data_IF_061196195436
#
_entry.id   IF_061196195436
#
_cell.length_a   1.000
_cell.length_b   1.000
_cell.length_c   1.000
_cell.angle_alpha   90.00
_cell.angle_beta   90.00
_cell.angle_gamma   90.00
#
_symmetry.space_group_name_H-M   'P 1'
#
loop_
_entity.id
_entity.type
_entity.pdbx_description
1 polymer ?
#
# COMPACT_ATOMS: atom_id res chain seq x y z
N UNK A 1 -7.77 -23.95 4.33
CA UNK A 1 -7.26 -22.52 4.54
C UNK A 1 -8.08 -21.75 5.43
N UNK A 2 -7.44 -20.61 5.99
CA UNK A 2 -8.05 -20.19 7.25
C UNK A 2 -8.49 -18.31 6.48
N UNK A 3 -9.05 -18.17 6.51
CA UNK A 3 -10.10 -16.95 5.86
C UNK A 3 -10.46 -15.54 6.97
N UNK A 4 -9.44 -14.76 7.14
CA UNK A 4 -10.40 -13.51 7.94
C UNK A 4 -11.39 -12.54 7.27
N UNK A 5 -12.02 -12.03 7.56
CA UNK A 5 -13.07 -11.20 7.44
C UNK A 5 -13.43 -10.06 8.49
N UNK A 6 -12.07 -9.02 8.35
CA UNK A 6 -12.18 -7.93 9.12
C UNK A 6 -12.89 -6.81 8.28
N UNK A 7 -13.39 -5.67 9.62
CA UNK A 7 -14.19 -4.60 8.90
C UNK A 7 -14.97 -3.81 9.56
N UNK A 8 -15.62 -2.60 9.56
CA UNK A 8 -16.15 -2.08 11.01
C UNK A 8 -17.35 -3.13 11.45
N UNK A 9 -17.99 -2.40 12.03
CA UNK A 9 -19.31 -2.72 12.79
C UNK A 9 -20.26 -2.01 11.77
N UNK A 10 -21.45 -3.17 11.68
CA UNK A 10 -22.39 -2.84 10.54
C UNK A 10 -21.81 -2.49 8.90
N UNK A 11 -20.73 -2.75 8.66
CA UNK A 11 -19.86 -3.28 7.05
C UNK A 11 -20.64 -3.73 6.37
N UNK A 12 -21.69 -5.09 7.24
CA UNK A 12 -22.13 -6.54 6.16
C UNK A 12 -21.29 -7.75 6.45
N UNK A 13 -20.28 -7.85 7.22
CA UNK A 13 -19.43 -8.99 7.17
C UNK A 13 -19.81 -10.29 7.41
N UNK A 14 -21.34 -9.72 8.13
CA UNK A 14 -21.50 -11.47 8.22
C UNK A 14 -22.49 -11.81 6.85
N UNK A 15 -23.40 -11.07 6.54
CA UNK A 15 -24.01 -11.22 4.76
C UNK A 15 -23.28 -11.97 4.26
N UNK A 16 -22.22 -11.39 3.87
CA UNK A 16 -20.85 -11.54 2.52
C UNK A 16 -20.87 -13.15 3.26
N UNK A 17 -19.57 -13.08 4.51
CA UNK A 17 -19.47 -14.46 4.96
C UNK A 17 -20.62 -15.59 4.48
N UNK A 18 -21.85 -15.32 4.94
CA UNK A 18 -22.66 -16.71 4.93
C UNK A 18 -23.55 -16.25 3.38
N UNK A 19 -22.63 -15.68 2.45
CA UNK A 19 -22.93 -15.71 1.34
C UNK A 19 -21.77 -17.63 0.76
N UNK A 20 -20.55 -17.25 1.24
CA UNK A 20 -20.05 -18.54 1.41
C UNK A 20 -20.25 -19.83 1.47
N UNK A 21 -21.30 -19.89 3.07
CA UNK A 21 -21.47 -20.85 3.77
C UNK A 21 -21.53 -22.06 2.53
N UNK A 22 -21.79 -21.74 1.31
CA UNK A 22 -21.51 -23.42 0.43
C UNK A 22 -20.11 -24.34 0.59
N UNK A 23 -19.16 -23.03 0.56
CA UNK A 23 -17.78 -23.50 0.23
C UNK A 23 -16.58 -23.40 1.31
N UNK A 24 -17.03 -22.72 2.40
CA UNK A 24 -16.18 -22.52 3.55
C UNK A 24 -17.30 -22.26 4.63
N UNK A 25 -16.93 -23.04 6.07
CA UNK A 25 -17.60 -22.98 7.38
C UNK A 25 -17.10 -21.63 7.70
N UNK A 26 -18.53 -20.88 7.74
CA UNK A 26 -18.88 -19.45 8.39
C UNK A 26 -18.42 -19.51 10.18
N UNK A 27 -17.92 -18.80 10.43
CA UNK A 27 -17.45 -19.06 11.90
C UNK A 27 -17.72 -17.12 12.48
N UNK A 28 -19.11 -17.15 13.11
CA UNK A 28 -18.25 -15.89 14.07
C UNK A 28 -17.83 -15.87 15.27
N UNK A 29 -16.79 -15.14 15.08
CA UNK A 29 -15.98 -14.82 16.14
C UNK A 29 -16.97 -14.28 17.74
N UNK A 30 -17.60 -13.22 17.48
CA UNK A 30 -18.45 -12.68 18.34
C UNK A 30 -19.35 -13.45 19.22
N UNK A 31 -20.63 -14.68 17.83
CA UNK A 31 -20.93 -15.35 18.66
C UNK A 31 -20.36 -16.48 19.20
N UNK A 32 -19.13 -17.12 18.80
CA UNK A 32 -18.39 -18.19 19.62
C UNK A 32 -17.63 -17.38 21.05
N UNK A 33 -17.27 -16.81 21.28
CA UNK A 33 -16.97 -15.78 22.60
C UNK A 33 -17.81 -15.96 23.55
N UNK A 34 -19.10 -15.48 22.96
CA UNK A 34 -21.05 -15.35 23.42
C UNK A 34 -21.03 -16.66 23.71
N UNK A 35 -20.87 -17.51 23.06
CA UNK A 35 -21.36 -19.35 23.62
C UNK A 35 -20.51 -19.71 24.72
N UNK A 36 -19.13 -19.22 24.38
CA UNK A 36 -18.38 -20.12 25.16
C UNK A 36 -18.55 -19.32 26.65
N UNK A 37 -19.03 -18.34 26.76
CA UNK A 37 -19.04 -17.20 28.04
C UNK A 37 -20.16 -17.17 29.17
N UNK A 38 -20.96 -17.94 28.38
CA UNK A 38 -22.47 -18.10 29.06
C UNK A 38 -23.08 -16.63 28.34
N UNK A 39 -22.76 -15.82 27.33
CA UNK A 39 -23.33 -14.11 27.09
C UNK A 39 -22.70 -13.13 27.77
N UNK A 40 -21.26 -13.73 28.78
CA UNK A 40 -21.04 -12.53 29.81
C UNK A 40 -19.55 -12.11 29.18
N UNK A 41 -19.38 -12.49 27.60
CA UNK A 41 -17.97 -11.76 26.98
C UNK A 41 -17.97 -10.35 27.27
N UNK A 42 -18.78 -9.66 27.29
CA UNK A 42 -18.79 -8.35 27.12
C UNK A 42 -18.40 -7.83 28.43
N UNK A 43 -18.87 -8.32 29.46
CA UNK A 43 -18.42 -7.76 31.25
C UNK A 43 -17.24 -8.30 31.88
N UNK A 44 -16.51 -9.22 30.82
CA UNK A 44 -15.10 -9.82 31.32
C UNK A 44 -14.20 -8.74 31.20
N UNK A 45 -13.14 -8.71 32.06
CA UNK A 45 -12.23 -7.36 32.28
C UNK A 45 -11.08 -8.06 30.82
N UNK A 46 -10.26 -6.70 30.75
CA UNK A 46 -9.81 -7.05 29.27
C UNK A 46 -8.87 -8.26 29.04
N UNK A 47 -8.04 -8.64 30.69
CA UNK A 47 -7.15 -9.80 30.42
C UNK A 47 -8.29 -10.89 30.10
N UNK A 48 -9.03 -11.13 30.68
CA UNK A 48 -10.48 -12.46 30.53
C UNK A 48 -10.31 -12.32 28.49
N UNK A 49 -11.12 -11.75 28.63
CA UNK A 49 -11.18 -10.90 27.66
C UNK A 49 -10.43 -11.52 26.44
N UNK A 50 -9.12 -11.14 26.24
CA UNK A 50 -7.63 -11.52 25.80
C UNK A 50 -7.67 -12.72 25.72
N UNK A 51 -7.85 -13.80 26.94
CA UNK A 51 -7.92 -15.36 27.26
C UNK A 51 -8.66 -15.86 25.94
N UNK A 52 -9.80 -15.35 26.10
CA UNK A 52 -10.78 -16.06 25.51
C UNK A 52 -10.82 -15.86 23.98
N UNK A 53 -10.22 -14.67 23.52
CA UNK A 53 -9.45 -14.54 21.96
C UNK A 53 -8.58 -15.44 21.58
N UNK A 54 -8.08 -15.87 22.53
CA UNK A 54 -6.80 -17.18 22.23
C UNK A 54 -7.04 -18.01 22.44
N UNK A 55 -8.22 -18.71 23.39
CA UNK A 55 -8.95 -19.68 22.62
C UNK A 55 -9.35 -19.67 21.68
N UNK A 56 -10.28 -18.83 21.36
CA UNK A 56 -10.48 -18.91 19.87
C UNK A 56 -9.73 -18.89 19.01
N UNK A 57 -8.78 -17.90 19.17
CA UNK A 57 -7.91 -18.58 17.92
C UNK A 57 -6.93 -20.18 17.77
N UNK A 58 -7.05 -20.86 19.25
CA UNK A 58 -6.90 -22.23 19.44
C UNK A 58 -7.60 -23.16 18.45
N UNK A 59 -8.90 -22.63 18.69
CA UNK A 59 -10.03 -23.37 17.91
C UNK A 59 -10.01 -23.04 16.78
N UNK A 60 -9.82 -22.30 16.16
CA UNK A 60 -9.93 -22.06 14.79
C UNK A 60 -8.70 -22.69 14.14
N UNK A 61 -7.25 -22.69 14.85
CA UNK A 61 -6.52 -23.67 14.54
C UNK A 61 -6.48 -25.08 14.44
N UNK A 62 -7.44 -25.19 15.55
CA UNK A 62 -7.60 -27.18 15.59
C UNK A 62 -8.46 -27.82 14.16
N UNK A 63 -9.21 -26.50 13.88
CA UNK A 63 -10.09 -27.41 12.30
C UNK A 63 -9.22 -27.66 11.18
N UNK A 64 -9.90 -28.62 10.34
CA UNK A 64 -9.04 -29.09 9.26
C UNK A 64 -10.00 -28.43 8.15
N UNK A 65 -11.01 -27.85 8.31
CA UNK A 65 -11.61 -27.58 6.93
C UNK A 65 -11.09 -26.09 6.71
N UNK A 66 -11.66 -25.53 5.43
CA UNK A 66 -11.55 -24.56 5.35
C UNK A 66 -12.40 -23.78 5.53
N UNK A 67 -12.03 -22.54 6.15
CA UNK A 67 -12.99 -21.69 7.31
C UNK A 67 -13.02 -20.48 6.93
N UNK A 68 -14.22 -19.54 6.93
CA UNK A 68 -13.73 -17.79 7.00
C UNK A 68 -14.97 -17.42 8.54
N UNK A 69 -13.66 -16.48 9.26
CA UNK A 69 -14.26 -16.21 9.88
C UNK A 69 -14.40 -14.34 10.19
N UNK A 70 -15.04 -13.89 11.05
CA UNK A 70 -15.08 -12.52 10.88
C UNK A 70 -14.64 -12.23 12.07
N UNK A 71 -14.00 -10.58 12.01
CA UNK A 71 -13.67 -9.69 13.38
C UNK A 71 -13.47 -8.38 12.84
N UNK A 72 -12.63 -8.06 14.17
CA UNK A 72 -12.76 -6.62 14.41
C UNK A 72 -11.20 -6.42 14.58
N UNK A 73 -10.26 -5.84 13.67
CA UNK A 73 -9.13 -4.99 14.29
C UNK A 73 -9.28 -3.84 15.81
N UNK A 74 -9.85 -3.39 15.61
CA UNK A 74 -10.13 -2.43 16.95
C UNK A 74 -11.51 -1.73 17.28
N UNK A 75 -11.67 -1.82 18.33
CA UNK A 75 -12.75 -1.19 18.80
C UNK A 75 -12.55 0.64 19.37
N UNK A 76 -12.75 1.49 18.08
CA UNK A 76 -12.25 2.48 18.09
C UNK A 76 -10.71 3.39 18.43
N UNK A 77 -9.88 3.95 19.70
CA UNK A 77 -8.61 3.68 19.62
C UNK A 77 -8.04 2.30 20.63
N UNK A 78 -9.39 1.38 21.10
CA UNK A 78 -8.77 0.07 21.51
C UNK A 78 -8.43 -1.27 20.50
N UNK A 79 -7.44 -1.32 20.44
CA UNK A 79 -6.81 -2.77 19.11
C UNK A 79 -7.26 -4.03 19.71
N UNK A 80 -7.98 -4.81 19.16
CA UNK A 80 -8.10 -5.97 19.64
C UNK A 80 -7.72 -7.43 19.18
N UNK A 81 -6.82 -7.04 18.10
CA UNK A 81 -6.36 -8.04 17.17
C UNK A 81 -5.14 -8.12 17.99
N UNK A 82 -4.67 -9.43 17.96
CA UNK A 82 -3.64 -10.22 18.74
C UNK A 82 -2.51 -10.65 17.88
N UNK A 83 -1.49 -11.02 17.98
CA UNK A 83 -0.49 -11.88 17.58
C UNK A 83 -0.95 -13.46 17.29
N UNK A 84 -1.71 -13.65 18.17
CA UNK A 84 -2.64 -15.41 17.46
C UNK A 84 -3.35 -15.05 16.52
N UNK A 85 -3.92 -13.89 16.04
CA UNK A 85 -4.69 -13.58 15.43
C UNK A 85 -4.14 -13.62 14.06
N UNK A 86 -3.62 -13.02 13.92
CA UNK A 86 -2.61 -12.34 12.96
C UNK A 86 -1.75 -14.19 12.81
N UNK A 87 -1.29 -14.90 13.35
CA UNK A 87 -1.17 -16.21 12.80
C UNK A 87 -1.88 -17.67 12.04
N UNK A 88 -2.85 -17.32 13.18
CA UNK A 88 -4.08 -18.45 12.99
C UNK A 88 -4.22 -18.06 11.58
N UNK A 89 -4.51 -16.94 10.79
CA UNK A 89 -5.06 -16.56 9.69
C UNK A 89 -3.95 -17.03 8.06
N UNK A 90 -4.04 -17.42 7.02
CA UNK A 90 -3.89 -17.27 5.96
C UNK A 90 -3.84 -16.68 4.99
N UNK A 91 -5.18 -16.13 4.80
CA UNK A 91 -5.42 -14.53 4.07
C UNK A 91 -6.81 -13.85 4.74
N UNK A 92 -6.54 -12.34 4.55
CA UNK A 92 -7.45 -11.29 5.27
C UNK A 92 -7.75 -10.72 4.10
N UNK A 93 -9.09 -10.58 4.19
CA UNK A 93 -9.96 -9.59 4.30
C UNK A 93 -10.41 -8.74 4.60
N UNK A 94 -10.37 -7.17 4.31
CA UNK A 94 -11.09 -6.16 4.73
C UNK A 94 -12.58 -5.36 3.91
N UNK A 95 -13.22 -5.78 4.45
CA UNK A 95 -14.77 -4.84 4.35
C UNK A 95 -14.46 -3.93 4.01
N UNK A 96 -14.35 -3.26 3.14
CA UNK A 96 -14.56 -1.24 3.36
C UNK A 96 -16.38 -0.92 3.17
N UNK A 97 -16.33 -0.12 3.43
CA UNK A 97 -17.89 0.31 3.48
C UNK A 97 -17.10 1.72 3.89
N UNK A 98 -17.97 2.82 2.78
CA UNK A 98 -18.26 3.85 2.21
C UNK A 98 -18.32 4.94 3.69
N UNK A 99 -17.94 5.64 4.43
CA UNK A 99 -18.16 6.42 5.47
C UNK A 99 -19.44 6.85 5.72
N UNK A 100 -20.19 7.82 5.04
CA UNK A 100 -21.66 8.38 5.10
C UNK A 100 -22.54 6.54 4.74
N UNK A 101 -22.34 5.63 3.52
CA UNK A 101 -23.38 5.12 3.69
C UNK A 101 -23.12 4.07 5.18
N UNK A 102 -21.62 3.61 5.85
CA UNK A 102 -21.18 2.96 7.34
C UNK A 102 -22.32 3.79 8.19
N UNK A 103 -22.27 5.41 8.47
CA UNK A 103 -22.77 5.97 9.48
C UNK A 103 -24.66 5.59 9.56
N UNK A 104 -25.21 5.80 8.41
CA UNK A 104 -26.21 5.42 8.00
C UNK A 104 -27.07 3.93 8.46
N UNK A 105 -25.99 2.91 8.27
CA UNK A 105 -26.36 1.62 9.03
C UNK A 105 -26.06 1.43 10.56
N UNK A 106 -25.00 2.46 10.77
CA UNK A 106 -24.96 2.74 11.80
C UNK A 106 -26.18 3.13 12.92
N UNK A 107 -26.67 4.31 12.56
CA UNK A 107 -27.63 5.06 12.70
C UNK A 107 -29.23 4.23 12.76
N UNK A 108 -29.47 3.53 11.94
CA UNK A 108 -30.37 2.56 11.80
C UNK A 108 -30.34 1.11 12.58
N UNK A 109 -28.89 0.69 12.85
CA UNK A 109 -28.85 -0.17 13.84
C UNK A 109 -29.40 -0.54 15.19
N UNK A 110 -29.96 -2.03 15.55
CA UNK A 110 -29.79 -1.83 17.15
C UNK A 110 -28.49 -1.35 18.05
N UNK A 111 -27.42 -1.28 17.11
CA UNK A 111 -26.52 -1.01 18.03
C UNK A 111 -25.87 0.29 18.22
N UNK A 112 -27.19 1.10 17.70
CA UNK A 112 -27.29 3.07 17.27
C UNK A 112 -26.51 3.15 18.56
N UNK A 113 -26.63 3.38 19.75
CA UNK A 113 -26.43 3.52 21.26
C UNK A 113 -24.88 3.70 21.34
N UNK A 114 -23.88 2.46 20.94
CA UNK A 114 -22.98 2.03 20.93
C UNK A 114 -22.26 3.16 19.94
N UNK A 115 -22.68 3.64 18.55
CA UNK A 115 -21.77 4.47 17.88
C UNK A 115 -22.29 5.98 17.87
N UNK A 116 -23.33 6.48 18.74
CA UNK A 116 -24.20 7.62 18.58
C UNK A 116 -23.12 8.85 18.93
N UNK A 117 -21.88 8.88 19.41
CA UNK A 117 -20.76 9.42 18.90
C UNK A 117 -19.77 10.04 18.13
N UNK A 118 -20.22 9.31 17.12
CA UNK A 118 -19.12 8.96 16.11
C UNK A 118 -19.69 10.07 14.97
N UNK A 119 -18.64 10.86 14.21
CA UNK A 119 -18.68 11.36 12.86
C UNK A 119 -18.38 10.16 12.00
N UNK A 120 -19.14 10.83 10.78
CA UNK A 120 -18.13 10.49 9.29
C UNK A 120 -16.70 9.98 9.42
N UNK A 121 -16.24 11.51 10.23
CA UNK A 121 -14.84 11.49 9.65
C UNK A 121 -14.05 10.94 10.76
N UNK A 122 -14.74 10.20 11.90
CA UNK A 122 -13.83 9.43 12.52
C UNK A 122 -13.81 8.40 12.59
N UNK A 123 -15.12 7.54 11.58
CA UNK A 123 -15.21 6.26 10.91
C UNK A 123 -14.45 6.20 9.72
N UNK A 124 -14.38 7.22 8.69
CA UNK A 124 -13.09 7.34 7.77
C UNK A 124 -11.50 6.91 8.77
N UNK A 125 -11.42 7.79 9.63
CA UNK A 125 -9.88 7.79 10.66
C UNK A 125 -9.69 6.12 10.94
N UNK A 126 -11.01 5.43 11.38
CA UNK A 126 -10.62 4.25 12.14
C UNK A 126 -10.85 3.24 10.47
N UNK A 127 -11.10 2.99 9.92
CA UNK A 127 -11.26 2.55 8.76
C UNK A 127 -10.02 2.26 8.08
N UNK A 128 -9.09 3.62 7.97
CA UNK A 128 -7.87 3.90 6.70
C UNK A 128 -6.74 2.88 7.78
N UNK A 129 -6.83 3.18 9.35
CA UNK A 129 -6.00 3.20 10.61
C UNK A 129 -5.85 1.40 10.44
N UNK A 130 -6.87 0.55 10.61
CA UNK A 130 -7.26 -0.86 10.12
C UNK A 130 -6.87 -1.37 9.07
N UNK A 131 -7.09 -0.62 8.29
CA UNK A 131 -6.64 -1.27 6.50
C UNK A 131 -5.21 -1.15 6.67
N UNK A 132 -4.31 0.33 7.54
CA UNK A 132 -3.24 0.55 7.19
C UNK A 132 -2.38 -0.75 7.96
N UNK A 133 -2.72 -0.88 9.54
CA UNK A 133 -2.40 -1.69 10.32
C UNK A 133 -2.09 -2.75 10.12
N UNK A 134 -3.73 -3.83 9.33
CA UNK A 134 -3.27 -4.88 8.84
C UNK A 134 -2.92 -5.26 7.77
N UNK A 135 -2.85 -4.03 6.86
CA UNK A 135 -1.99 -4.71 5.44
C UNK A 135 -0.66 -4.61 5.92
N UNK A 136 -0.06 -3.94 6.74
CA UNK A 136 1.19 -4.04 7.29
C UNK A 136 1.57 -5.19 7.80
N UNK A 137 0.79 -5.86 8.67
CA UNK A 137 1.10 -6.87 9.38
C UNK A 137 1.20 -7.97 7.97
N UNK A 138 -0.04 -7.91 7.44
CA UNK A 138 0.28 -9.60 6.74
C UNK A 138 1.64 -8.81 5.19
N UNK A 139 2.17 -8.07 5.18
CA UNK A 139 3.05 -7.39 4.03
C UNK A 139 4.52 -7.89 5.28
N UNK A 140 4.38 -7.66 6.23
CA UNK A 140 5.47 -8.48 7.13
C UNK A 140 5.26 -9.99 7.85
N UNK A 141 4.24 -10.46 7.44
CA UNK A 141 4.17 -12.34 7.54
C UNK A 141 3.72 -12.80 6.11
N UNK A 142 3.95 -12.38 5.32
CA UNK A 142 3.67 -12.77 3.75
C UNK A 142 2.46 -13.42 3.94
N UNK A 143 1.43 -12.85 4.47
CA UNK A 143 0.07 -12.90 4.25
C UNK A 143 -0.77 -12.00 2.62
N UNK A 144 -1.77 -12.73 1.95
CA UNK A 144 -2.87 -12.18 1.34
C UNK A 144 -3.18 -11.03 2.17
N UNK A 145 -3.61 -9.76 1.51
CA UNK A 145 -4.10 -8.95 2.24
C UNK A 145 -4.98 -8.30 1.14
N UNK A 146 -6.38 -8.03 0.87
CA UNK A 146 -7.58 -7.95 0.32
C UNK A 146 -8.53 -6.68 0.67
N UNK A 147 -9.05 -6.13 -0.17
CA UNK A 147 -10.26 -5.09 0.27
C UNK A 147 -11.02 -5.12 -0.94
N UNK A 148 -12.21 -5.87 0.39
CA UNK A 148 -13.77 -5.35 -0.16
C UNK A 148 -14.22 -4.41 -0.30
N UNK A 149 -15.11 -3.80 -1.67
CA UNK A 149 -15.52 -2.48 -1.17
C UNK A 149 -16.70 -3.05 -1.30
N UNK A 150 -17.75 -2.69 -0.03
CA UNK A 150 -19.07 -3.39 0.18
C UNK A 150 -20.25 -2.94 -0.78
N UNK A 151 -19.63 -1.45 -1.49
CA UNK A 151 -20.91 -1.33 -2.59
C UNK A 151 -20.85 -1.75 -3.95
N UNK A 152 -19.29 -2.44 -4.29
CA UNK A 152 -19.61 -3.02 -5.48
C UNK A 152 -19.15 -4.35 -5.47
N UNK A 153 -18.56 -5.66 -4.17
CA UNK A 153 -18.32 -6.74 -4.66
C UNK A 153 -19.33 -6.91 -4.58
N UNK A 154 -19.86 -8.43 -5.37
CA UNK A 154 -20.80 -9.19 -5.27
C UNK A 154 -21.06 -10.02 -4.75
N UNK A 155 -21.70 -10.98 -3.99
CA UNK A 155 -21.21 -11.93 -3.48
C UNK A 155 -20.72 -13.22 -4.69
N UNK A 156 -21.39 -13.34 -5.86
CA UNK A 156 -20.81 -13.87 -6.91
C UNK A 156 -19.28 -13.95 -7.10
N UNK A 157 -18.93 -12.84 -7.18
CA UNK A 157 -17.72 -12.41 -7.72
C UNK A 157 -16.22 -12.92 -6.22
N UNK A 158 -16.86 -12.45 -4.88
CA UNK A 158 -16.41 -12.84 -3.95
C UNK A 158 -16.22 -14.21 -3.56
N UNK A 159 -17.25 -15.22 -3.75
CA UNK A 159 -16.91 -16.81 -3.98
C UNK A 159 -16.22 -17.30 -4.97
N UNK A 160 -16.03 -16.89 -6.34
CA UNK A 160 -15.12 -16.95 -7.17
C UNK A 160 -13.80 -16.65 -6.73
N UNK A 161 -13.76 -15.20 -6.57
CA UNK A 161 -12.69 -15.26 -5.86
C UNK A 161 -11.96 -16.02 -4.90
N UNK A 162 -12.24 -16.43 -3.52
CA UNK A 162 -12.33 -17.27 -2.61
C UNK A 162 -11.81 -18.85 -3.22
N UNK A 163 -12.53 -19.22 -4.53
CA UNK A 163 -12.33 -20.61 -4.98
C UNK A 163 -10.86 -20.52 -5.87
N UNK A 164 -10.86 -19.16 -6.81
CA UNK A 164 -9.00 -18.80 -7.63
C UNK A 164 -8.24 -18.91 -6.16
N UNK A 165 -8.11 -18.62 -5.14
CA UNK A 165 -7.04 -18.51 -4.29
C UNK A 165 -7.35 -19.62 -3.50
N UNK A 166 -7.92 -20.68 -2.89
CA UNK A 166 -7.69 -21.95 -2.75
C UNK A 166 -7.64 -23.45 -3.91
N UNK A 167 -7.40 -22.17 -4.92
CA UNK A 167 -6.96 -23.21 -6.05
C UNK A 167 -5.55 -22.60 -6.73
N UNK A 168 -5.17 -21.71 -5.71
CA UNK A 168 -3.59 -21.30 -5.84
C UNK A 168 -3.71 -19.74 -5.99
N UNK A 169 -4.53 -18.91 -6.52
CA UNK A 169 -4.31 -17.53 -6.42
C UNK A 169 -4.03 -16.90 -5.15
N UNK A 170 -2.30 -16.76 -5.09
CA UNK A 170 -1.87 -15.56 -4.31
C UNK A 170 -0.86 -14.54 -4.34
N UNK A 171 -0.97 -13.68 -3.68
CA UNK A 171 -0.05 -12.56 -4.38
C UNK A 171 1.43 -12.86 -4.30
N UNK A 172 1.69 -13.33 -2.95
CA UNK A 172 3.07 -13.46 -2.38
C UNK A 172 3.78 -14.41 -3.13
N UNK A 173 2.83 -15.52 -3.47
CA UNK A 173 3.43 -16.75 -4.28
C UNK A 173 3.50 -15.88 -5.83
N UNK A 174 3.05 -15.39 -6.18
CA UNK A 174 3.48 -14.41 -7.37
C UNK A 174 4.11 -13.69 -7.68
N UNK A 175 4.57 -13.03 -6.70
CA UNK A 175 5.55 -11.84 -6.57
C UNK A 175 6.97 -12.76 -6.23
N UNK A 176 7.18 -13.58 -5.62
CA UNK A 176 8.13 -15.32 -5.93
C UNK A 176 8.49 -15.53 -7.51
N UNK A 177 7.74 -16.05 -8.13
CA UNK A 177 7.94 -16.12 -8.99
C UNK A 177 8.16 -14.99 -10.13
N UNK A 178 7.57 -13.91 -9.71
CA UNK A 178 8.33 -12.99 -10.69
C UNK A 178 9.66 -12.33 -9.92
N UNK A 179 10.06 -12.46 -9.31
CA UNK A 179 11.44 -12.28 -8.65
C UNK A 179 12.54 -13.49 -8.95
N UNK A 180 12.00 -14.98 -8.94
CA UNK A 180 12.75 -15.70 -10.10
C UNK A 180 12.87 -15.58 -11.30
N UNK A 181 12.06 -14.97 -11.86
CA UNK A 181 12.28 -14.76 -13.44
C UNK A 181 12.77 -13.68 -13.45
N UNK A 182 13.32 -12.71 -12.59
CA UNK A 182 13.94 -11.39 -12.66
C UNK A 182 15.51 -11.91 -12.24
N UNK A 183 15.46 -13.06 -11.01
CA UNK A 183 17.09 -12.90 -10.73
C UNK A 183 17.56 -13.97 -12.09
N UNK A 184 16.82 -15.00 -13.13
CA UNK A 184 16.99 -15.40 -14.16
C UNK A 184 17.68 -14.77 -15.31
N UNK A 185 17.32 -13.59 -15.11
CA UNK A 185 17.50 -12.45 -16.12
C UNK A 185 19.23 -11.84 -15.45
N UNK A 186 19.51 -11.99 -14.27
CA UNK A 186 20.21 -11.14 -13.03
C UNK A 186 20.70 -11.97 -12.66
N UNK A 187 21.43 -12.72 -12.82
CA UNK A 187 21.70 -13.94 -11.72
C UNK A 187 22.56 -13.56 -10.23
N UNK A 188 23.73 -12.64 -10.98
CA UNK A 188 24.47 -11.81 -9.40
C UNK A 188 23.54 -10.24 -9.18
N UNK A 189 23.48 -9.83 -8.03
CA UNK A 189 23.18 -9.57 -7.52
C UNK A 189 23.54 -8.12 -8.00
N UNK A 190 23.12 -7.00 -8.33
CA UNK A 190 23.54 -6.05 -9.32
C UNK A 190 22.38 -4.26 -8.25
N UNK A 191 22.68 -3.55 -8.92
CA UNK A 191 22.32 -2.25 -8.89
C UNK A 191 20.96 -2.70 -9.87
N UNK A 192 20.02 -2.19 -9.64
CA UNK A 192 18.32 -2.99 -10.74
C UNK A 192 17.28 -1.59 -10.27
N UNK A 193 16.44 -1.46 -11.83
CA UNK A 193 15.77 -0.56 -11.89
C UNK A 193 14.39 -1.24 -12.16
N UNK A 194 13.34 -1.32 -10.94
CA UNK A 194 11.83 -1.66 -11.06
C UNK A 194 11.24 -0.89 -11.60
N UNK A 195 10.73 -0.45 -13.01
CA UNK A 195 10.05 0.32 -13.64
C UNK A 195 8.40 -0.04 -13.71
N UNK A 196 7.27 0.98 -12.93
CA UNK A 196 6.44 0.70 -13.26
C UNK A 196 6.17 1.07 -15.14
N UNK A 197 4.79 0.40 -15.73
CA UNK A 197 4.48 0.71 -17.13
C UNK A 197 3.85 1.85 -17.82
N UNK A 198 2.49 1.57 -17.17
CA UNK A 198 1.90 2.91 -17.70
C UNK A 198 2.00 4.17 -17.08
N UNK A 199 1.65 5.09 -17.32
CA UNK A 199 2.47 6.80 -16.75
C UNK A 199 3.47 6.81 -16.20
N UNK A 200 4.24 5.79 -16.23
CA UNK A 200 6.14 5.63 -15.94
C UNK A 200 6.74 5.51 -16.70
N UNK A 201 6.55 4.28 -17.22
CA UNK A 201 7.43 4.18 -18.41
C UNK A 201 7.32 4.70 -20.00
N UNK A 202 5.84 4.56 -20.20
CA UNK A 202 5.31 5.19 -21.19
C UNK A 202 4.42 6.42 -20.61
N UNK A 203 4.27 7.36 -21.63
CA UNK A 203 3.37 8.75 -21.09
C UNK A 203 2.24 8.31 -20.87
N UNK A 204 1.44 7.64 -21.68
CA UNK A 204 -0.20 7.27 -21.20
C UNK A 204 -0.57 6.14 -20.63
N UNK A 205 -1.62 5.64 -20.39
CA UNK A 205 -2.28 4.52 -20.17
C UNK A 205 -2.72 3.51 -21.14
N UNK A 206 -1.63 2.88 -21.34
CA UNK A 206 -2.04 1.65 -22.60
C UNK A 206 -3.23 1.55 -22.37
N UNK A 207 -3.86 1.00 -21.35
CA UNK A 207 -5.21 0.48 -21.38
C UNK A 207 -6.87 1.44 -21.84
N UNK A 208 -6.54 2.54 -21.12
CA UNK A 208 -7.51 3.57 -21.94
C UNK A 208 -7.18 4.50 -23.05
N UNK A 209 -6.09 3.89 -23.95
CA UNK A 209 -6.00 4.24 -24.93
C UNK A 209 -6.26 3.36 -26.06
N UNK A 210 -6.29 2.22 -25.49
CA UNK A 210 -7.11 0.73 -26.56
C UNK A 210 -8.51 0.78 -26.17
N UNK A 211 -9.33 0.99 -25.29
CA UNK A 211 -10.26 0.81 -24.57
C UNK A 211 -10.65 1.88 -24.54
N UNK A 212 -11.22 3.40 -24.82
CA UNK A 212 -11.30 4.58 -24.72
C UNK A 212 -13.08 4.48 -24.06
N UNK A 213 -13.67 4.08 -24.71
CA UNK A 213 -14.84 3.74 -24.07
C UNK A 213 -15.51 2.87 -22.89
N UNK A 214 -14.60 2.21 -22.94
CA UNK A 214 -14.51 1.31 -21.37
C UNK A 214 -14.30 2.16 -19.91
N UNK A 215 -15.06 1.79 -19.08
CA UNK A 215 -15.23 1.99 -17.72
C UNK A 215 -15.42 1.73 -16.96
N UNK A 216 -13.87 1.72 -16.24
CA UNK A 216 -14.09 0.78 -14.82
C UNK A 216 -14.53 1.56 -13.68
N UNK A 217 -15.09 1.19 -12.52
CA UNK A 217 -14.76 1.10 -11.27
C UNK A 217 -14.22 0.73 -10.16
N UNK A 218 -13.99 -0.95 -10.76
CA UNK A 218 -12.95 -1.57 -9.83
C UNK A 218 -11.87 -1.30 -9.30
N UNK A 219 -11.40 -0.17 -9.39
CA UNK A 219 -10.32 0.57 -8.47
C UNK A 219 -10.80 1.90 -7.99
N UNK A 220 -12.02 1.84 -7.51
CA UNK A 220 -12.65 2.91 -6.67
C UNK A 220 -12.75 2.81 -5.53
N UNK A 221 -11.99 4.21 -5.01
CA UNK A 221 -11.42 4.28 -3.49
C UNK A 221 -10.00 3.98 -3.13
N UNK A 222 -9.20 4.04 -4.85
CA UNK A 222 -7.63 3.80 -4.46
C UNK A 222 -7.12 2.28 -4.38
N UNK A 223 -8.02 1.52 -3.98
CA UNK A 223 -7.67 0.22 -3.44
C UNK A 223 -6.62 -0.27 -4.80
N UNK A 224 -6.13 -0.97 -4.80
CA UNK A 224 -4.93 -2.17 -5.50
C UNK A 224 -4.21 -3.01 -4.73
N UNK A 225 -5.39 -3.92 -4.06
CA UNK A 225 -4.89 -5.51 -3.61
C UNK A 225 -5.42 -5.87 -4.90
N UNK A 226 -4.77 -7.79 -4.31
CA UNK A 226 -5.13 -8.63 -5.36
C UNK A 226 -6.57 -8.70 -5.86
N UNK A 227 -7.99 -8.96 -4.74
CA UNK A 227 -9.08 -8.78 -5.17
C UNK A 227 -9.38 -7.50 -6.77
N UNK A 228 -8.89 -6.32 -6.60
CA UNK A 228 -9.33 -5.39 -6.85
C UNK A 228 -8.55 -5.90 -8.96
N UNK A 229 -7.16 -6.21 -8.45
CA UNK A 229 -6.37 -6.78 -9.83
C UNK A 229 -6.90 -7.94 -10.37
N UNK A 230 -7.73 -8.80 -9.81
CA UNK A 230 -8.32 -9.92 -10.36
C UNK A 230 -9.95 -9.62 -11.14
N UNK A 231 -10.27 -8.51 -10.33
CA UNK A 231 -11.56 -8.13 -11.04
C UNK A 231 -11.07 -7.41 -12.44
N UNK A 232 -10.51 -6.24 -12.65
CA UNK A 232 -9.71 -6.16 -13.58
C UNK A 232 -9.42 -7.46 -14.63
N UNK A 233 -8.87 -8.25 -14.27
CA UNK A 233 -8.01 -9.44 -15.36
C UNK A 233 -9.60 -9.65 -16.06
N UNK A 234 -10.56 -9.89 -14.72
CA UNK A 234 -11.91 -11.11 -15.34
C UNK A 234 -12.94 -9.55 -16.27
N UNK A 235 -12.73 -8.51 -15.96
CA UNK A 235 -13.50 -7.35 -16.39
C UNK A 235 -13.12 -7.27 -17.70
N UNK A 236 -11.89 -7.40 -18.16
CA UNK A 236 -11.12 -7.14 -19.41
C UNK A 236 -10.82 -8.32 -20.06
N UNK A 237 -10.91 -9.72 -19.89
CA UNK A 237 -10.94 -10.54 -20.22
C UNK A 237 -11.72 -11.32 -21.95
N UNK A 238 -12.37 -10.32 -21.91
CA UNK A 238 -13.17 -10.86 -23.00
C UNK A 238 -13.67 -9.41 -24.23
N UNK A 239 -12.55 -8.29 -23.41
CA UNK A 239 -12.82 -7.24 -24.50
C UNK A 239 -12.22 -7.16 -25.62
N UNK A 240 -12.77 -6.56 -26.84
CA UNK A 240 -12.05 -6.69 -27.95
C UNK A 240 -11.44 -4.96 -27.78
N UNK A 241 -10.09 -5.17 -27.50
CA UNK A 241 -9.20 -4.24 -27.62
C UNK A 241 -8.25 -3.99 -28.89
N UNK A 242 -8.62 -2.08 -29.15
CA UNK A 242 -7.79 -1.35 -30.02
C UNK A 242 -6.63 -1.90 -30.47
N UNK A 243 -5.76 -2.72 -30.48
CA UNK A 243 -4.38 -2.48 -30.08
C UNK A 243 -3.52 -1.57 -31.17
N UNK A 244 -4.32 -1.24 -32.12
CA UNK A 244 -3.14 -0.49 -33.39
C UNK A 244 -3.58 1.15 -32.62
N UNK A 245 -3.96 1.38 -31.68
CA UNK A 245 -4.32 2.33 -30.80
C UNK A 245 -2.88 2.79 -30.09
N UNK A 246 -1.95 1.64 -29.70
CA UNK A 246 -0.76 1.49 -28.70
C UNK A 246 0.02 2.48 -29.81
N UNK A 247 -0.12 2.61 -31.09
CA UNK A 247 1.37 3.66 -32.21
C UNK A 247 0.85 5.39 -31.07
N UNK A 248 -0.09 5.75 -30.61
CA UNK A 248 -0.20 6.60 -30.16
C UNK A 248 0.48 6.98 -28.47
N UNK A 249 0.90 5.65 -28.28
CA UNK A 249 2.08 5.51 -27.05
C UNK A 249 3.46 6.27 -27.21
N UNK A 250 4.01 6.71 -25.84
CA UNK A 250 5.50 7.22 -26.36
C UNK A 250 6.02 6.92 -25.00
N UNK A 251 6.86 6.36 -25.18
CA UNK A 251 8.36 6.36 -24.36
C UNK A 251 8.80 6.97 -23.66
N UNK A 252 8.74 7.35 -22.35
CA UNK A 252 9.32 8.31 -21.24
C UNK A 252 10.98 8.49 -21.32
N UNK A 253 11.17 8.97 -22.90
CA UNK A 253 12.79 9.06 -23.40
C UNK A 253 13.67 9.72 -22.07
N UNK A 254 13.31 10.96 -21.19
CA UNK A 254 13.70 11.09 -20.11
C UNK A 254 14.38 10.39 -18.75
N UNK A 255 12.95 9.44 -18.68
CA UNK A 255 13.22 8.61 -17.74
C UNK A 255 13.85 7.62 -18.47
N UNK A 256 13.76 6.88 -19.59
CA UNK A 256 15.16 6.37 -20.18
C UNK A 256 16.59 6.39 -20.26
N UNK A 257 16.74 7.71 -20.10
CA UNK A 257 18.18 7.86 -20.47
C UNK A 257 18.57 8.28 -19.13
N UNK A 258 17.82 8.67 -18.18
CA UNK A 258 18.15 8.53 -16.70
C UNK A 258 18.38 6.99 -16.18
N UNK A 259 17.97 5.83 -16.68
CA UNK A 259 17.80 4.79 -16.40
C UNK A 259 19.19 3.93 -16.88
N UNK A 260 19.51 4.14 -17.86
CA UNK A 260 20.28 3.58 -19.21
C UNK A 260 19.10 2.71 -19.79
N UNK A 261 20.36 1.33 -20.31
CA UNK A 261 19.93 0.52 -20.75
C UNK A 261 20.23 -0.76 -20.30
N UNK A 262 20.65 -1.05 -19.25
CA UNK A 262 21.82 -2.50 -19.02
C UNK A 262 20.55 -3.25 -17.41
N UNK A 263 20.14 -2.45 -16.87
CA UNK A 263 20.10 -2.75 -15.70
C UNK A 263 18.19 -2.43 -15.30
N UNK A 264 17.81 -2.63 -15.86
CA UNK A 264 16.11 -2.41 -15.46
C UNK A 264 14.97 -3.54 -16.46
N UNK A 265 14.11 -3.26 -15.33
CA UNK A 265 13.18 -4.42 -15.18
C UNK A 265 11.96 -3.43 -15.35
N UNK A 266 10.71 -4.03 -16.32
CA UNK A 266 9.44 -3.25 -16.24
C UNK A 266 8.29 -4.10 -15.86
N UNK A 267 7.88 -3.86 -15.00
CA UNK A 267 7.06 -4.56 -13.76
C UNK A 267 5.27 -3.73 -13.90
N UNK A 268 4.37 -3.86 -14.70
CA UNK A 268 3.50 -3.27 -14.79
C UNK A 268 1.92 -4.44 -14.09
N UNK A 269 0.89 -3.47 -14.24
CA UNK A 269 -0.62 -4.30 -13.32
C UNK A 269 -1.41 -4.13 -15.29
N UNK A 270 -0.56 -3.55 -15.95
CA UNK A 270 -0.94 -3.56 -17.82
C UNK A 270 -1.26 -4.81 -18.01
N UNK A 271 -2.36 -5.02 -19.08
CA UNK A 271 -2.78 -5.96 -19.99
C UNK A 271 -1.68 -6.49 -20.48
N UNK A 272 -1.12 -8.19 -20.47
CA UNK A 272 -0.24 -8.62 -20.63
C UNK A 272 -0.15 -8.57 -22.48
N UNK A 273 -0.88 -8.61 -23.37
CA UNK A 273 -1.18 -8.47 -24.76
C UNK A 273 -1.21 -7.44 -25.29
N UNK A 274 -1.22 -6.10 -24.14
CA UNK A 274 -0.94 -4.94 -24.55
C UNK A 274 0.64 -4.72 -24.55
N UNK A 275 1.20 -5.29 -22.95
CA UNK A 275 2.46 -5.16 -22.87
C UNK A 275 3.80 -5.62 -23.87
N UNK A 276 3.19 -6.96 -24.20
CA UNK A 276 3.54 -7.30 -25.02
C UNK A 276 4.32 -6.56 -26.31
N UNK A 277 3.15 -6.44 -26.91
CA UNK A 277 3.08 -5.46 -28.17
C UNK A 277 4.44 -4.16 -27.85
N UNK A 278 3.87 -3.17 -26.52
CA UNK A 278 4.79 -2.19 -26.28
C UNK A 278 6.24 -2.46 -26.23
N UNK A 279 6.63 -3.55 -25.70
CA UNK A 279 8.00 -4.56 -24.87
C UNK A 279 8.60 -4.74 -26.66
N UNK A 280 7.69 -5.19 -27.58
CA UNK A 280 8.18 -5.25 -28.51
C UNK A 280 8.75 -4.47 -29.51
N UNK A 281 7.83 -3.32 -29.66
CA UNK A 281 8.00 -1.39 -30.45
C UNK A 281 8.87 -1.02 -29.71
N UNK A 282 9.07 -1.10 -28.41
CA UNK A 282 9.88 -0.03 -27.57
C UNK A 282 11.22 -0.79 -27.46
N UNK A 283 11.66 -1.95 -28.10
CA UNK A 283 12.86 -3.19 -27.53
C UNK A 283 12.88 -3.47 -26.12
N UNK A 284 12.01 -3.45 -25.57
CA UNK A 284 12.34 -3.68 -24.03
C UNK A 284 13.02 -5.14 -23.61
N UNK A 285 13.90 -5.24 -23.36
CA UNK A 285 14.48 -6.70 -23.30
C UNK A 285 13.63 -7.92 -21.69
N UNK A 286 13.10 -6.85 -20.46
CA UNK A 286 12.93 -7.61 -19.60
C UNK A 286 11.36 -6.49 -19.22
N UNK A 287 9.87 -7.73 -19.57
CA UNK A 287 9.20 -7.04 -19.66
C UNK A 287 8.69 -7.96 -18.83
N UNK A 288 7.62 -7.87 -17.72
CA UNK A 288 6.95 -8.37 -16.70
C UNK A 288 5.43 -7.56 -16.63
N UNK A 289 4.23 -8.10 -17.49
CA UNK A 289 3.11 -7.31 -17.21
C UNK A 289 1.76 -8.54 -17.15
N UNK A 290 0.84 -8.12 -15.80
CA UNK A 290 -0.23 -9.03 -15.72
C UNK A 290 -1.30 -7.95 -15.47
N UNK A 291 -2.21 -8.34 -15.44
CA UNK A 291 -3.46 -7.34 -14.73
C UNK A 291 -3.50 -8.01 -13.32
N UNK A 292 -2.93 -9.26 -12.93
CA UNK A 292 -2.79 -9.60 -11.73
C UNK A 292 -1.70 -9.02 -10.89
N UNK A 293 -0.93 -8.33 -11.33
CA UNK A 293 -0.16 -7.24 -10.73
C UNK A 293 -0.11 -6.19 -9.79
N UNK A 294 -0.82 -6.98 -8.67
CA UNK A 294 -1.10 -6.00 -7.28
C UNK A 294 -0.15 -5.23 -7.02
N UNK A 295 -0.58 -4.26 -6.17
CA UNK A 295 0.07 -3.35 -5.36
C UNK A 295 0.93 -3.63 -3.89
N UNK A 296 0.35 -5.25 -3.80
CA UNK A 296 1.49 -5.95 -3.02
C UNK A 296 2.50 -7.20 -3.55
N UNK A 297 1.56 -7.60 -4.83
CA UNK A 297 2.45 -8.23 -5.57
C UNK A 297 4.00 -7.26 -5.67
N UNK A 298 3.98 -6.23 -6.01
CA UNK A 298 5.14 -5.41 -6.77
C UNK A 298 5.86 -4.90 -5.35
N UNK A 299 5.11 -5.02 -3.79
CA UNK A 299 6.32 -4.60 -3.00
C UNK A 299 6.69 -5.81 -2.58
N UNK A 300 6.19 -7.01 -2.59
CA UNK A 300 6.65 -8.19 -1.98
C UNK A 300 7.89 -9.02 -3.43
N UNK A 301 7.65 -8.58 -4.28
CA UNK A 301 8.93 -8.50 -5.34
C UNK A 301 10.42 -7.78 -5.32
N UNK A 302 10.31 -6.73 -4.74
CA UNK A 302 11.20 -5.89 -4.36
C UNK A 302 11.60 -6.27 -3.47
N UNK A 303 10.58 -6.85 -2.19
CA UNK A 303 10.92 -7.42 -1.27
C UNK A 303 12.38 -8.21 -1.25
N UNK A 304 11.86 -9.42 -1.97
CA UNK A 304 12.61 -10.41 -2.63
C UNK A 304 13.60 -10.13 -3.26
N UNK A 305 13.84 -9.50 -4.12
CA UNK A 305 15.21 -8.59 -4.33
C UNK A 305 15.98 -8.55 -3.86
N UNK A 306 15.60 -7.78 -2.56
CA UNK A 306 16.57 -6.89 -1.93
C UNK A 306 16.75 -8.00 -0.54
N UNK A 307 15.91 -9.08 -0.21
CA UNK A 307 16.77 -9.97 0.39
C UNK A 307 17.96 -10.74 -0.35
N UNK A 308 17.89 -10.90 -1.56
CA UNK A 308 18.47 -11.52 -2.54
C UNK A 308 19.82 -10.42 -2.28
N UNK A 309 20.24 -9.39 -1.90
CA UNK A 309 21.09 -8.49 -2.22
C UNK A 309 21.32 -7.69 -3.54
N UNK A 310 19.99 -7.19 -4.34
CA UNK A 310 19.77 -6.29 -4.91
C UNK A 310 19.68 -5.07 -4.60
N UNK A 311 20.48 -4.25 -5.22
CA UNK A 311 20.45 -2.57 -4.31
C UNK A 311 18.95 -2.04 -5.67
N UNK A 312 17.82 -1.83 -4.99
CA UNK A 312 16.42 -1.45 -5.85
C UNK A 312 16.55 -0.07 -6.13
N UNK A 313 16.27 0.43 -7.47
CA UNK A 313 15.56 1.74 -7.45
C UNK A 313 14.46 1.35 -8.11
N UNK A 314 13.42 2.22 -7.51
CA UNK A 314 11.71 1.26 -8.09
C UNK A 314 11.29 2.89 -8.54
N UNK A 315 10.78 3.01 -10.01
CA UNK A 315 10.17 4.23 -10.34
C UNK A 315 8.50 3.79 -10.72
N UNK A 316 7.60 4.69 -9.64
CA UNK A 316 5.97 4.39 -10.50
C UNK A 316 5.17 6.15 -10.26
N UNK A 317 4.21 6.03 -10.46
CA UNK A 317 3.73 7.23 -10.66
C UNK A 317 2.26 7.39 -9.90
N UNK A 318 1.75 6.25 -9.19
CA UNK A 318 0.49 5.92 -8.51
C UNK A 318 0.29 4.90 -6.88
N UNK A 319 -0.61 5.37 -6.45
CA UNK A 319 -0.72 4.36 -5.71
C UNK A 319 -0.14 3.06 -5.53
N UNK A 320 -1.06 2.44 -6.83
CA UNK A 320 -0.32 1.36 -7.28
C UNK A 320 1.15 0.93 -6.45
N UNK A 321 1.98 1.68 -6.92
CA UNK A 321 3.44 1.86 -6.73
C UNK A 321 3.85 1.72 -5.16
N UNK A 322 3.12 2.66 -4.81
CA UNK A 322 3.34 3.79 -2.97
C UNK A 322 3.99 2.72 -2.33
N UNK A 323 3.77 1.22 -2.20
CA UNK A 323 4.68 0.53 -1.31
C UNK A 323 5.58 -0.27 -2.02
N UNK A 324 5.53 -0.61 -2.98
CA UNK A 324 6.76 -0.82 -3.76
C UNK A 324 8.36 0.40 -3.60
N UNK A 325 7.23 1.35 -3.93
CA UNK A 325 8.18 2.78 -4.04
C UNK A 325 8.91 2.84 -2.37
N UNK A 326 8.31 2.54 -2.00
CA UNK A 326 8.51 2.85 -0.30
C UNK A 326 9.58 1.24 0.28
N UNK A 327 9.54 0.53 -0.39
CA UNK A 327 10.26 -1.00 0.18
C UNK A 327 11.46 -0.43 -0.79
N UNK A 328 11.82 -0.12 -1.87
CA UNK A 328 13.25 -0.07 -2.48
C UNK A 328 14.24 1.30 -1.64
N UNK A 329 15.37 0.50 -2.39
CA UNK A 329 16.62 1.50 -1.76
C UNK A 329 15.98 2.87 -1.82
N UNK A 330 15.74 3.45 -3.02
CA UNK A 330 15.50 4.40 -3.50
C UNK A 330 13.95 4.25 -4.46
N UNK A 331 13.21 5.11 -4.01
CA UNK A 331 12.26 5.15 -4.17
C UNK A 331 11.51 6.55 -5.23
N UNK A 332 11.00 6.23 -6.70
CA UNK A 332 11.01 7.33 -7.54
C UNK A 332 9.68 7.67 -8.10
N UNK A 333 9.18 9.17 -7.22
CA UNK A 333 7.77 8.79 -7.61
C UNK A 333 7.75 9.98 -9.01
N UNK A 334 6.84 9.27 -10.21
CA UNK A 334 7.05 9.87 -11.49
C UNK A 334 6.21 10.94 -11.63
N UNK A 335 6.39 11.76 -11.99
CA UNK A 335 5.11 13.34 -12.44
C UNK A 335 5.16 13.37 -13.34
N UNK A 336 4.60 12.54 -14.42
CA UNK A 336 4.78 13.00 -16.17
C UNK A 336 3.96 13.88 -16.78
N UNK A 337 3.77 15.16 -15.98
CA UNK A 337 3.41 16.43 -16.02
C UNK A 337 1.44 15.89 -15.39
N UNK A 338 1.63 15.55 -14.56
CA UNK A 338 0.75 15.80 -13.58
C UNK A 338 0.95 14.33 -12.07
N UNK A 339 0.39 15.44 -10.59
CA UNK A 339 -0.09 13.75 -9.77
C UNK A 339 -1.04 13.25 -9.71
N UNK A 340 -0.68 12.18 -9.75
CA UNK A 340 -2.03 11.15 -9.38
C UNK A 340 -2.77 11.31 -8.34
N UNK A 341 -4.07 11.27 -8.62
CA UNK A 341 -4.78 11.93 -7.40
C UNK A 341 -4.78 10.58 -6.72
N UNK A 342 -4.68 9.14 -6.97
CA UNK A 342 -4.39 8.03 -5.84
C UNK A 342 -3.67 8.57 -4.98
N UNK A 343 -3.01 9.42 -5.10
CA UNK A 343 -1.40 9.31 -4.51
C UNK A 343 -2.27 10.31 -2.70
N UNK A 344 -3.63 10.84 -2.87
CA UNK A 344 -3.98 11.57 -2.10
C UNK A 344 -3.99 10.83 -0.70
N UNK A 345 -3.54 11.61 0.14
CA UNK A 345 -3.62 11.27 1.90
C UNK A 345 -2.50 10.05 2.07
N UNK A 346 -1.52 9.89 0.82
CA UNK A 346 -0.70 8.86 1.07
C UNK A 346 0.77 9.88 1.58
N UNK A 347 1.14 8.89 2.57
CA UNK A 347 2.50 9.96 3.24
C UNK A 347 3.86 9.90 2.04
N UNK A 348 4.16 10.81 1.14
CA UNK A 348 5.18 10.44 0.08
C UNK A 348 6.48 11.04 0.51
N UNK A 349 6.74 11.42 1.50
CA UNK A 349 7.89 12.31 1.79
C UNK A 349 9.19 11.67 2.51
N UNK A 350 8.62 10.46 2.15
CA UNK A 350 10.51 9.59 2.05
C UNK A 350 10.49 9.60 0.43
N UNK A 351 9.96 9.92 -0.40
CA UNK A 351 9.69 9.36 -2.10
C UNK A 351 11.13 10.78 -2.44
N UNK A 352 11.83 10.05 -3.77
CA UNK A 352 12.09 11.00 -4.44
C UNK A 352 11.07 11.43 -5.45
N UNK A 353 11.27 12.93 -6.19
CA UNK A 353 10.14 13.70 -7.15
C UNK A 353 11.14 13.33 -8.39
N UNK A 354 10.35 12.50 -9.25
CA UNK A 354 11.20 13.01 -11.26
C UNK A 354 9.80 13.50 -11.78
N UNK A 355 10.52 14.71 -12.41
CA UNK A 355 9.51 15.58 -12.70
C UNK A 355 10.37 16.10 -13.94
N UNK A 356 10.70 15.21 -15.48
CA UNK A 356 11.52 15.85 -16.42
C UNK A 356 10.99 16.95 -17.46
N UNK A 357 11.67 17.95 -17.46
CA UNK A 357 12.68 18.41 -17.14
C UNK A 357 13.43 19.39 -16.17
N UNK A 358 12.33 19.27 -15.25
CA UNK A 358 11.47 20.02 -14.21
C UNK A 358 12.77 19.69 -13.09
N UNK A 359 13.39 18.81 -12.93
CA UNK A 359 14.47 17.91 -11.80
C UNK A 359 15.39 18.85 -11.51
N UNK A 360 15.96 20.04 -12.22
CA UNK A 360 16.96 20.84 -11.76
C UNK A 360 16.26 22.26 -11.08
N UNK A 361 14.98 22.45 -11.98
CA UNK A 361 14.48 23.60 -11.41
C UNK A 361 13.86 23.75 -10.48
N UNK A 362 13.19 22.31 -10.03
CA UNK A 362 12.74 21.70 -8.18
C UNK A 362 14.09 22.09 -7.12
N UNK A 363 14.95 21.40 -7.48
CA UNK A 363 16.03 21.28 -6.67
C UNK A 363 16.58 23.12 -6.33
N UNK A 364 17.26 23.64 -7.81
CA UNK A 364 17.22 25.37 -7.16
C UNK A 364 15.92 26.15 -6.69
N UNK A 365 15.06 25.90 -6.67
CA UNK A 365 13.48 26.60 -6.35
C UNK A 365 13.25 26.66 -5.37
N UNK A 366 13.74 25.25 -4.76
CA UNK A 366 13.09 25.21 -3.31
C UNK A 366 13.66 26.30 -2.43
N UNK A 367 12.95 27.05 -1.71
CA UNK A 367 13.98 27.82 -1.08
C UNK A 367 15.15 27.63 0.58
N UNK A 368 15.96 27.81 0.34
CA UNK A 368 16.62 27.23 1.61
C UNK A 368 15.60 27.12 2.72
N UNK A 369 16.12 26.15 3.36
CA UNK A 369 14.70 25.71 4.33
C UNK A 369 14.69 27.05 5.16
N UNK A 370 14.11 27.56 6.18
CA UNK A 370 13.67 28.60 6.72
C UNK A 370 14.64 28.19 7.83
N UNK A 371 15.79 28.94 7.80
CA UNK A 371 16.65 29.35 9.21
C UNK A 371 16.15 29.59 10.33
N UNK A 372 15.69 28.42 11.42
CA UNK A 372 15.26 28.66 12.17
C UNK A 372 16.36 29.53 12.94
N UNK A 373 15.01 31.15 13.22
CA UNK A 373 15.55 31.91 13.82
C UNK A 373 15.38 31.61 15.33
N UNK A 374 16.66 31.32 15.89
CA UNK A 374 16.91 31.20 17.07
C UNK A 374 16.44 32.48 17.66
N UNK A 375 15.31 32.10 18.29
CA UNK A 375 15.00 33.36 19.28
C UNK A 375 16.05 33.60 20.51
N UNK A 376 16.82 34.45 20.50
CA UNK A 376 17.43 34.72 21.62
C UNK A 376 17.04 35.71 22.58
N UNK A 377 16.12 34.70 23.28
CA UNK A 377 15.97 34.68 24.48
C UNK A 377 17.62 35.08 25.24
N UNK A 378 17.32 36.47 25.61
CA UNK A 378 18.34 37.51 25.82
C UNK A 378 17.74 37.27 27.97
N UNK A 379 18.45 36.66 28.19
CA UNK A 379 18.43 36.30 29.64
C UNK A 379 18.72 37.29 30.64
N UNK A 380 18.07 37.85 31.17
CA UNK A 380 18.48 38.89 32.53
C UNK A 380 18.47 37.91 33.77
N UNK A 381 19.81 38.16 34.03
CA UNK A 381 20.24 37.73 35.20
C UNK A 381 19.76 37.89 36.21
N UNK A 382 19.36 37.40 37.79
CA UNK A 382 18.96 37.96 38.62
C UNK A 382 20.81 37.36 39.81
N UNK A 383 21.57 38.33 40.43
CA UNK A 383 22.10 38.21 41.45
C UNK A 383 21.90 36.79 42.29
N UNK A 384 22.91 36.45 42.65
CA UNK A 384 22.97 35.88 44.74
C UNK A 384 22.55 34.92 45.12
N UNK A 385 24.04 34.83 46.21
CA UNK A 385 24.03 33.58 46.90
C UNK A 385 23.87 31.96 46.91
N UNK A 386 25.20 31.42 47.04
CA UNK A 386 25.87 30.93 47.92
C UNK A 386 25.34 29.70 49.07
N UNK A 387 25.44 28.66 49.06
CA UNK A 387 26.00 27.91 50.21
C UNK A 387 26.21 25.99 49.49
N UNK A 388 27.93 25.64 49.44
CA UNK A 388 28.13 24.99 50.73
C UNK A 388 27.31 23.53 50.40
N UNK A 389 28.38 22.30 50.08
CA UNK A 389 29.01 21.17 50.42
C UNK A 389 28.09 20.04 50.96
N UNK A 390 27.63 19.13 50.26
CA UNK A 390 29.15 17.65 50.53
C UNK A 390 29.30 16.81 50.19
N UNK A 391 30.13 15.97 49.49
CA UNK A 391 30.50 14.50 49.41
C UNK A 391 30.06 13.46 50.18
N UNK A 392 29.61 12.23 49.24
CA UNK A 392 30.62 10.85 49.33
C UNK A 392 30.14 10.21 48.49
N UNK A 393 31.05 9.11 48.17
CA UNK A 393 31.38 7.64 47.76
C UNK A 393 30.76 6.90 47.50
N UNK A 394 31.43 6.06 46.44
CA UNK A 394 30.72 5.23 45.48
C UNK A 394 31.08 3.83 46.70
N UNK A 395 30.71 2.58 46.18
CA UNK A 395 31.95 1.69 45.89
C UNK A 395 30.79 0.54 44.96
N UNK A 396 31.85 0.20 44.05
CA UNK A 396 32.05 -1.23 43.34
C UNK A 396 30.65 -1.95 42.74
N UNK A 397 31.06 -1.91 41.66
CA UNK A 397 31.66 -3.43 40.55
C UNK A 397 30.67 -4.67 40.68
N UNK A 398 29.94 -4.90 39.81
CA UNK A 398 30.06 -6.54 39.62
C UNK A 398 29.54 -6.63 37.48
N UNK A 399 30.13 -7.26 37.28
CA UNK A 399 30.73 -7.52 35.70
C UNK A 399 29.37 -8.00 34.94
N UNK A 400 28.54 -7.86 33.81
CA UNK A 400 27.70 -8.40 33.61
C UNK A 400 28.56 -8.92 32.03
N UNK A 401 28.35 -9.59 31.08
CA UNK A 401 29.13 -10.25 30.14
C UNK A 401 28.63 -9.37 28.71
N UNK A 402 29.50 -8.93 27.78
CA UNK A 402 29.17 -8.65 26.62
C UNK A 402 28.14 -8.75 25.52
N UNK A 403 27.48 -7.71 25.35
CA UNK A 403 26.61 -7.74 24.40
C UNK A 403 27.06 -7.36 23.03
N UNK A 404 26.98 -8.44 22.05
CA UNK A 404 27.86 -7.99 20.41
C UNK A 404 27.31 -6.80 19.89
N UNK A 405 28.03 -6.67 19.11
CA UNK A 405 27.34 -5.27 18.65
C UNK A 405 26.08 -4.85 17.83
N UNK A 406 24.96 -4.31 18.56
CA UNK A 406 24.44 -3.89 17.14
C UNK A 406 24.91 -3.07 15.87
N UNK A 407 24.72 -3.20 14.72
CA UNK A 407 24.91 -2.82 13.71
C UNK A 407 24.32 -1.68 13.46
N UNK A 408 24.81 -0.31 13.83
CA UNK A 408 24.90 1.01 13.77
C UNK A 408 24.30 1.58 12.45
N UNK A 409 22.52 1.23 12.14
CA UNK A 409 21.62 1.94 11.50
C UNK A 409 22.18 2.83 10.91
N UNK A 410 22.82 3.51 9.80
CA UNK A 410 23.48 4.75 9.66
C UNK A 410 21.90 5.90 9.08
N UNK A 411 21.49 6.77 10.23
CA UNK A 411 21.15 7.72 10.17
C UNK A 411 20.63 8.10 9.13
N UNK A 412 19.90 8.05 8.26
CA UNK A 412 19.67 8.43 6.81
C UNK A 412 19.21 9.84 7.07
N UNK A 413 19.85 10.53 5.99
CA UNK A 413 19.83 12.09 6.06
C UNK A 413 17.81 12.47 5.77
N UNK A 414 16.98 12.62 7.13
CA UNK A 414 15.72 12.68 6.72
C UNK A 414 14.97 14.11 6.12
N UNK A 415 15.47 14.25 4.85
CA UNK A 415 15.21 15.69 4.72
C UNK A 415 13.55 16.10 5.01
N UNK A 416 13.43 17.25 5.38
CA UNK A 416 11.88 17.39 5.46
C UNK A 416 11.12 17.20 4.40
N UNK A 417 9.95 16.38 4.50
CA UNK A 417 9.36 15.74 3.51
C UNK A 417 8.34 16.39 2.49
N UNK A 418 8.28 16.25 1.16
CA UNK A 418 7.01 17.26 0.72
C UNK A 418 6.09 16.60 0.40
N UNK A 419 5.02 17.73 1.14
CA UNK A 419 3.33 17.43 0.99
C UNK A 419 3.24 17.66 -0.41
N UNK A 420 2.80 16.46 -0.85
CA UNK A 420 2.70 16.81 -2.59
C UNK A 420 0.89 17.56 -2.22
N UNK A 421 0.29 17.79 -1.57
CA UNK A 421 -1.12 17.95 -1.43
C UNK A 421 -1.32 19.46 -0.62
N UNK A 422 -0.20 19.24 -0.03
CA UNK A 422 0.01 21.15 0.37
C UNK A 422 -0.33 21.62 -0.32
N UNK A 423 -1.46 22.86 -0.11
CA UNK A 423 -1.72 23.58 -1.38
C UNK A 423 -0.78 24.07 -1.90
N UNK A 424 0.52 25.11 -1.14
CA UNK A 424 1.53 25.87 -1.42
C UNK A 424 2.76 25.09 -2.44
N UNK A 425 3.01 23.71 -1.80
CA UNK A 425 3.92 22.80 -3.00
C UNK A 425 2.97 22.36 -3.99
N UNK A 426 1.76 21.69 -4.34
CA UNK A 426 0.70 21.59 -4.84
C UNK A 426 0.94 22.53 -6.17
N UNK A 427 0.82 23.78 -5.88
CA UNK A 427 0.58 24.91 -6.72
C UNK A 427 2.24 25.44 -6.75
N UNK A 428 3.28 24.74 -6.31
CA UNK A 428 4.78 25.24 -6.91
C UNK A 428 4.77 23.73 -8.11
N UNK A 429 4.18 22.89 -7.74
CA UNK A 429 4.24 21.66 -8.88
C UNK A 429 3.68 21.97 -9.63
N UNK A 430 2.42 22.06 -10.08
CA UNK A 430 1.59 22.72 -11.27
C UNK A 430 2.64 23.63 -11.69
N UNK A 431 2.95 24.54 -11.09
CA UNK A 431 3.57 25.75 -12.13
C UNK A 431 4.97 25.21 -12.73
N UNK A 432 5.76 24.42 -11.70
CA UNK A 432 6.88 23.54 -12.69
C UNK A 432 6.31 22.21 -13.90
N UNK A 433 5.28 21.85 -13.68
CA UNK A 433 4.76 21.09 -14.58
C UNK A 433 4.33 22.30 -15.94
N UNK A 434 3.58 23.28 -15.30
CA UNK A 434 3.19 24.16 -16.74
C UNK A 434 4.30 24.66 -17.08
N UNK A 435 5.67 25.14 -16.64
CA UNK A 435 6.73 25.60 -16.85
C UNK A 435 7.50 24.38 -18.28
N UNK A 436 7.36 23.19 -17.43
CA UNK A 436 8.10 22.04 -18.58
C UNK A 436 7.41 21.82 -19.51
N UNK A 437 5.57 21.97 -19.55
CA UNK A 437 5.06 22.02 -20.97
C UNK A 437 5.32 22.88 -22.26
N UNK A 438 5.77 24.10 -21.65
CA UNK A 438 6.67 25.13 -22.48
C UNK A 438 7.62 24.93 -23.03
N UNK A 439 8.39 23.89 -22.19
CA UNK A 439 9.84 23.82 -22.84
C UNK A 439 10.14 23.39 -24.12
N UNK A 440 10.78 23.59 -24.86
CA UNK A 440 11.58 23.08 -26.26
C UNK A 440 11.54 21.19 -26.17
N UNK A 441 11.86 20.59 -25.43
CA UNK A 441 11.55 18.98 -25.46
C UNK A 441 10.20 18.90 -25.43
N UNK A 442 8.98 19.55 -24.74
CA UNK A 442 8.27 19.45 -24.49
C UNK A 442 7.35 19.63 -25.82
N UNK A 443 7.48 20.81 -26.69
CA UNK A 443 7.07 21.20 -28.02
C UNK A 443 7.63 19.91 -28.98
N UNK A 444 8.74 19.35 -29.26
CA UNK A 444 8.91 18.38 -30.10
C UNK A 444 7.89 17.04 -29.92
N UNK A 445 7.63 16.73 -28.69
CA UNK A 445 6.12 15.78 -28.78
C UNK A 445 4.72 16.29 -28.97
N UNK A 446 4.66 17.72 -28.95
CA UNK A 446 3.35 18.49 -29.13
C UNK A 446 3.28 18.25 -30.92
N UNK A 447 5.05 18.38 -31.67
CA UNK A 447 4.37 19.20 -33.18
C UNK A 447 4.66 17.68 -34.09
N UNK A 448 4.91 16.33 -33.25
CA UNK A 448 4.22 15.27 -34.42
C UNK A 448 3.06 14.91 -34.15
N UNK A 449 1.87 16.38 -33.43
CA UNK A 449 0.96 16.00 -33.70
C UNK A 449 -0.17 16.88 -35.12
N UNK A 450 0.82 17.34 -35.66
CA UNK A 450 0.34 17.81 -36.75
C UNK A 450 0.98 17.65 -38.08
N UNK A 451 2.03 16.55 -38.14
CA UNK A 451 2.36 15.66 -39.32
C UNK A 451 1.53 14.45 -38.91
#
# INVERSE_FOLDING_TARGET
MRFALYGMPCAGKTTLMNSLAHRLVPISGSQWLNDNTDGQFRALSEAEKHKWRVRYTQYLASRDDDLISDGHYAFEDQVVFSPEDGAVYDVFFYLYCDPALLWERMQTSHKNSCFAHLRKVDLSRWQDREIRELRRHCQLNERDFHILPATTVSKDDFALFVEDIISGLNCCAHAGQIAEQIISWFPDPCELHIVDGDRTLICQDSFRICAPEHRTNVFDGNFYTGFQSWLFARETAALSLDTGALERCRLNTNLKDTIGNDSFVVLSAGLTGLWDNLAARFNLRHCIASPLISADTKYHTVRILREKGYTITAWGDSCNDWYMLGKADRGMLCLNGRISRSLEGLDCRHLHLFCPPAVHILTDALPPAPVSVQAQVQEAAPDGTAATQDAAAAPDAAAAPAAAPAAAAAAADVRPGIDLFDESTAAQIRADIAICKHSPAFKLSSIAKAA
#
